data_IF_028422233422
#
_entry.id   IF_028422233422
#
_cell.length_a   1.000
_cell.length_b   1.000
_cell.length_c   1.000
_cell.angle_alpha   90.00
_cell.angle_beta   90.00
_cell.angle_gamma   90.00
#
_symmetry.space_group_name_H-M   'P 1'
#
loop_
_entity.id
_entity.type
_entity.pdbx_description
1 polymer ?
#
# COMPACT_ATOMS: atom_id res chain seq x y z
N UNK A 1 -46.19 4.63 10.64
CA UNK A 1 -44.88 5.85 10.60
C UNK A 1 -43.68 4.22 10.74
N UNK A 2 -43.49 3.69 9.73
CA UNK A 2 -41.80 2.54 9.87
C UNK A 2 -41.02 3.49 10.07
N UNK A 3 -39.64 3.39 11.06
CA UNK A 3 -38.64 3.55 11.17
C UNK A 3 -37.25 3.28 10.32
N UNK A 4 -37.18 4.09 9.28
CA UNK A 4 -36.04 3.11 8.73
C UNK A 4 -34.78 3.48 9.45
N UNK A 5 -34.54 2.65 9.85
CA UNK A 5 -32.88 2.80 10.77
C UNK A 5 -31.71 2.40 9.83
N UNK A 6 -31.41 3.98 9.49
CA UNK A 6 -29.84 3.94 8.48
C UNK A 6 -28.51 3.12 9.56
N UNK A 7 -28.77 2.10 8.38
CA UNK A 7 -27.36 1.01 8.92
C UNK A 7 -26.10 1.99 8.43
N UNK A 8 -24.94 1.90 9.06
CA UNK A 8 -23.88 2.68 8.00
C UNK A 8 -23.27 1.68 7.36
N UNK A 9 -23.20 1.89 6.73
CA UNK A 9 -22.47 0.80 5.42
C UNK A 9 -20.84 0.76 5.71
N UNK A 10 -20.47 0.09 6.91
CA UNK A 10 -18.56 0.09 6.29
C UNK A 10 -18.49 -0.22 5.07
N UNK A 11 -18.32 0.39 4.21
CA UNK A 11 -17.11 0.86 2.97
C UNK A 11 -16.05 0.22 3.59
N UNK A 12 -15.74 -0.87 3.82
CA UNK A 12 -14.48 -1.40 3.60
C UNK A 12 -13.69 -0.71 2.61
N UNK A 13 -12.92 0.04 2.25
CA UNK A 13 -12.02 0.58 1.41
C UNK A 13 -10.94 -0.81 0.91
N UNK A 14 -12.16 -1.45 0.15
CA UNK A 14 -10.68 -2.67 -0.39
C UNK A 14 -9.96 -1.74 -1.48
N UNK A 15 -8.43 -2.00 -1.56
CA UNK A 15 -7.79 -1.51 -2.33
C UNK A 15 -7.87 -2.26 -3.74
N UNK A 16 -8.30 -0.72 -4.73
CA UNK A 16 -8.64 -1.12 -6.00
C UNK A 16 -7.64 -1.93 -6.55
N UNK A 17 -8.00 -3.19 -6.86
CA UNK A 17 -6.77 -3.95 -7.80
C UNK A 17 -7.63 -4.28 -9.29
N UNK A 18 -7.00 -4.10 -9.91
CA UNK A 18 -7.07 -4.57 -11.34
C UNK A 18 -6.33 -5.17 -12.06
N UNK A 19 -6.83 -6.63 -12.51
CA UNK A 19 -6.06 -7.50 -13.18
C UNK A 19 -6.45 -7.62 -14.61
N UNK A 20 -4.74 -7.84 -15.15
CA UNK A 20 -4.14 -7.89 -16.00
C UNK A 20 -4.06 -9.29 -16.74
N UNK A 21 -3.99 -9.65 -17.62
CA UNK A 21 -4.30 -10.96 -18.28
C UNK A 21 -3.63 -11.53 -19.35
N UNK A 22 -2.54 -12.33 -19.54
CA UNK A 22 -2.15 -12.64 -21.12
C UNK A 22 -3.04 -13.05 -22.10
N UNK A 23 -3.10 -12.17 -23.06
CA UNK A 23 -4.12 -13.46 -24.16
C UNK A 23 -3.82 -14.88 -24.16
N UNK A 24 -4.92 -15.37 -23.92
CA UNK A 24 -4.73 -16.99 -23.80
C UNK A 24 -4.16 -17.73 -25.04
N UNK A 25 -3.11 -18.46 -24.90
CA UNK A 25 -3.13 -19.44 -26.31
C UNK A 25 -3.40 -20.64 -25.97
N UNK A 26 -2.72 -21.21 -24.87
CA UNK A 26 -3.77 -22.35 -24.38
C UNK A 26 -4.41 -22.63 -23.30
N UNK A 27 -5.27 -23.28 -22.53
CA UNK A 27 -5.74 -22.99 -21.61
C UNK A 27 -5.24 -24.07 -20.55
N UNK A 28 -4.41 -25.01 -20.60
CA UNK A 28 -3.70 -26.56 -20.41
C UNK A 28 -2.96 -25.86 -18.83
N UNK A 29 -3.43 -26.82 -18.04
CA UNK A 29 -2.99 -26.53 -16.25
C UNK A 29 -3.77 -26.05 -15.83
N UNK A 30 -3.08 -26.07 -14.21
CA UNK A 30 -3.84 -25.30 -12.93
C UNK A 30 -3.45 -23.97 -12.75
N UNK A 31 -4.34 -23.06 -12.12
CA UNK A 31 -4.15 -21.91 -11.32
C UNK A 31 -3.65 -22.43 -10.20
N UNK A 32 -2.01 -21.46 -9.68
CA UNK A 32 -1.43 -22.19 -8.74
C UNK A 32 -1.47 -21.34 -7.37
N UNK A 33 -2.76 -20.44 -7.80
CA UNK A 33 -3.31 -19.51 -6.94
C UNK A 33 -2.49 -17.72 -6.82
N UNK A 34 -3.43 -16.86 -6.37
CA UNK A 34 -2.28 -15.34 -6.16
C UNK A 34 -1.79 -15.44 -5.08
N UNK A 35 0.01 -14.68 -5.72
CA UNK A 35 0.79 -14.29 -4.62
C UNK A 35 0.95 -12.81 -4.94
N UNK A 36 0.48 -11.92 -3.84
CA UNK A 36 0.73 -10.65 -4.05
C UNK A 36 2.03 -9.80 -3.17
N UNK A 37 2.62 -8.92 -3.95
CA UNK A 37 3.72 -7.74 -3.00
C UNK A 37 3.46 -7.57 -1.42
N UNK A 38 3.94 -7.62 -0.55
CA UNK A 38 3.73 -6.93 0.86
C UNK A 38 3.14 -5.57 0.49
N UNK A 39 2.36 -5.01 1.51
CA UNK A 39 1.98 -3.68 1.45
C UNK A 39 2.61 -2.52 1.05
N UNK A 40 2.22 -2.46 -0.03
CA UNK A 40 2.91 -0.18 -0.03
C UNK A 40 4.76 -1.33 -1.07
N UNK A 41 4.69 -2.04 -1.69
CA UNK A 41 5.39 -2.76 -2.72
C UNK A 41 4.94 -3.10 -3.64
N UNK A 42 5.92 -3.01 -4.93
CA UNK A 42 5.53 -3.28 -6.44
C UNK A 42 6.47 -4.22 -7.13
N UNK A 43 6.23 -4.71 -7.90
CA UNK A 43 7.07 -5.81 -9.09
C UNK A 43 7.90 -4.87 -9.75
N UNK A 44 9.06 -5.03 -9.37
CA UNK A 44 10.21 -4.38 -9.91
C UNK A 44 11.37 -5.30 -10.87
N UNK A 45 11.18 -6.28 -10.42
CA UNK A 45 12.48 -7.44 -11.25
C UNK A 45 11.35 -8.98 -11.78
N UNK A 46 12.20 -9.64 -12.87
CA UNK A 46 11.77 -11.29 -13.06
C UNK A 46 12.95 -11.74 -13.14
N UNK A 47 12.49 -12.85 -12.33
CA UNK A 47 13.58 -14.28 -12.47
C UNK A 47 12.78 -15.13 -13.16
N UNK A 48 12.92 -15.85 -14.05
CA UNK A 48 12.87 -16.84 -14.69
C UNK A 48 13.44 -18.47 -14.59
N UNK A 49 12.58 -19.51 -14.71
CA UNK A 49 12.75 -20.81 -14.62
C UNK A 49 12.63 -21.31 -16.03
N UNK A 50 13.57 -21.79 -16.67
CA UNK A 50 13.58 -22.60 -17.83
C UNK A 50 14.88 -23.88 -18.05
N UNK A 51 14.20 -24.61 -19.10
CA UNK A 51 14.99 -25.69 -19.30
C UNK A 51 16.08 -25.24 -20.23
N UNK A 52 17.13 -26.21 -19.98
CA UNK A 52 18.27 -26.02 -21.13
C UNK A 52 18.34 -26.18 -22.17
N UNK A 53 19.11 -25.88 -23.40
CA UNK A 53 19.26 -26.51 -24.61
C UNK A 53 19.85 -28.11 -24.45
N UNK A 54 18.93 -28.58 -24.96
CA UNK A 54 19.02 -30.06 -24.65
C UNK A 54 19.74 -31.12 -26.44
N UNK A 55 20.33 -29.77 -26.97
CA UNK A 55 21.25 -30.97 -28.12
C UNK A 55 20.34 -32.06 -28.94
N UNK A 56 18.84 -31.58 -29.27
CA UNK A 56 18.56 -32.45 -29.98
C UNK A 56 16.62 -33.08 -29.60
N UNK A 57 16.53 -32.39 -28.50
CA UNK A 57 14.81 -33.30 -28.00
C UNK A 57 14.50 -30.99 -27.41
N UNK A 58 12.78 -30.59 -28.05
CA UNK A 58 12.40 -29.79 -27.83
C UNK A 58 12.71 -28.54 -26.99
N UNK A 59 13.64 -27.55 -27.46
CA UNK A 59 14.31 -26.75 -26.57
C UNK A 59 13.50 -25.81 -25.91
N UNK A 60 13.29 -25.60 -24.60
CA UNK A 60 13.36 -23.96 -23.62
C UNK A 60 11.81 -23.56 -23.48
N UNK A 61 11.17 -24.66 -22.83
CA UNK A 61 9.59 -24.25 -22.03
C UNK A 61 9.94 -22.64 -21.09
N UNK A 62 9.34 -21.99 -20.73
CA UNK A 62 9.43 -21.69 -19.59
C UNK A 62 8.51 -22.01 -18.73
N UNK A 63 8.59 -22.50 -17.42
CA UNK A 63 8.41 -23.57 -16.08
C UNK A 63 8.15 -22.66 -14.87
N UNK A 64 8.39 -21.48 -15.09
CA UNK A 64 8.19 -20.32 -13.85
C UNK A 64 8.67 -19.21 -13.82
N UNK A 65 7.82 -18.01 -13.38
CA UNK A 65 8.19 -17.07 -13.31
C UNK A 65 8.02 -16.37 -11.80
N UNK A 66 9.05 -16.13 -11.05
CA UNK A 66 9.11 -15.34 -10.05
C UNK A 66 9.04 -13.24 -10.25
N UNK A 67 8.48 -12.67 -9.19
CA UNK A 67 8.42 -11.77 -9.13
C UNK A 67 9.60 -11.13 -7.69
N UNK A 68 10.11 -9.88 -8.15
CA UNK A 68 10.99 -9.17 -6.50
C UNK A 68 9.57 -8.07 -6.20
N UNK A 69 9.62 -7.55 -5.19
CA UNK A 69 9.03 -6.41 -4.81
C UNK A 69 9.62 -5.52 -4.43
N UNK A 70 9.69 -4.11 -4.57
CA UNK A 70 10.02 -3.07 -3.52
C UNK A 70 9.19 -1.90 -3.67
N UNK A 71 9.10 -0.90 -2.24
CA UNK A 71 8.75 0.23 -2.34
C UNK A 71 9.17 1.21 -3.54
N UNK A 72 7.94 2.07 -4.14
CA UNK A 72 8.96 2.97 -4.92
C UNK A 72 9.28 3.94 -4.46
N UNK A 73 10.42 4.62 -5.66
CA UNK A 73 11.84 5.41 -5.54
C UNK A 73 12.74 4.20 -5.05
N UNK A 74 13.08 3.22 -4.64
CA UNK A 74 14.29 2.47 -4.39
C UNK A 74 15.41 3.09 -5.12
N UNK A 75 16.05 2.63 -4.07
CA UNK A 75 17.73 2.80 -5.00
C UNK A 75 18.65 1.58 -5.06
N UNK A 76 18.40 0.57 -4.44
CA UNK A 76 19.04 -0.44 -3.92
C UNK A 76 17.94 -1.56 -4.44
N UNK A 77 19.10 -2.46 -5.34
CA UNK A 77 18.68 -3.56 -6.25
C UNK A 77 18.89 -4.79 -5.04
N UNK A 78 17.42 -5.36 -4.71
CA UNK A 78 17.50 -6.57 -4.02
C UNK A 78 16.56 -7.85 -4.41
N UNK A 79 17.11 -8.78 -3.72
CA UNK A 79 15.64 -9.89 -3.99
C UNK A 79 15.16 -10.56 -2.20
N UNK A 80 14.96 -9.77 -1.43
CA UNK A 80 14.21 -10.23 -0.25
C UNK A 80 12.75 -10.39 -0.31
N UNK A 81 11.99 -9.66 -1.39
CA UNK A 81 10.20 -10.34 -1.79
C UNK A 81 10.55 -10.71 -2.63
N UNK A 82 10.57 -11.73 -2.63
CA UNK A 82 10.17 -12.73 -4.01
C UNK A 82 9.06 -12.84 -3.82
N UNK A 83 8.17 -13.17 -4.90
CA UNK A 83 6.61 -13.81 -4.70
C UNK A 83 6.52 -14.52 -6.51
N UNK A 84 6.11 -15.66 -5.89
CA UNK A 84 6.19 -17.06 -6.86
C UNK A 84 4.68 -17.40 -7.05
N UNK A 85 4.16 -17.69 -7.70
CA UNK A 85 2.55 -18.17 -8.17
C UNK A 85 2.38 -19.59 -8.05
N UNK A 86 3.82 -20.72 -9.10
CA UNK A 86 4.07 -21.94 -9.05
C UNK A 86 4.92 -21.93 -9.64
N UNK A 87 5.81 -23.39 -9.73
CA UNK A 87 7.13 -23.79 -10.36
C UNK A 87 7.10 -25.11 -10.82
N UNK A 88 7.58 -25.31 -12.31
CA UNK A 88 7.44 -26.01 -12.97
C UNK A 88 8.41 -27.23 -12.46
N UNK A 89 8.59 -28.71 -12.63
CA UNK A 89 9.37 -29.14 -11.85
C UNK A 89 10.68 -29.32 -12.71
N UNK A 90 11.02 -28.60 -13.80
CA UNK A 90 11.85 -28.72 -15.24
C UNK A 90 12.62 -27.57 -15.09
N UNK A 91 13.97 -27.38 -15.43
CA UNK A 91 14.95 -26.40 -15.61
C UNK A 91 15.72 -25.91 -14.65
N UNK A 92 16.11 -24.88 -15.00
CA UNK A 92 17.27 -24.15 -14.28
C UNK A 92 16.52 -22.74 -13.96
N UNK A 93 16.72 -21.86 -12.58
CA UNK A 93 16.30 -20.53 -12.55
C UNK A 93 17.52 -19.53 -13.07
N UNK A 94 17.18 -18.81 -13.92
CA UNK A 94 17.99 -17.78 -14.61
C UNK A 94 18.64 -16.70 -13.62
N UNK A 95 19.36 -15.61 -14.05
CA UNK A 95 20.05 -14.47 -13.30
C UNK A 95 18.27 -13.48 -13.62
N UNK A 96 18.46 -12.75 -12.12
CA UNK A 96 17.00 -11.70 -11.96
C UNK A 96 17.60 -10.59 -12.79
N UNK A 97 16.39 -10.19 -13.42
CA UNK A 97 16.26 -9.08 -14.31
C UNK A 97 15.67 -7.72 -14.25
N UNK A 98 16.18 -6.61 -13.61
CA UNK A 98 15.66 -5.54 -12.84
C UNK A 98 15.30 -4.45 -13.79
N UNK A 99 13.99 -3.77 -13.69
CA UNK A 99 13.79 -2.72 -14.16
C UNK A 99 14.70 -1.45 -13.78
N UNK A 100 14.82 -0.57 -14.60
CA UNK A 100 16.04 0.71 -14.34
C UNK A 100 15.68 1.44 -13.07
N UNK A 101 16.50 2.06 -12.50
CA UNK A 101 16.66 2.38 -11.01
C UNK A 101 15.12 3.76 -10.41
N UNK A 102 14.33 2.83 -9.73
CA UNK A 102 13.07 3.72 -9.45
C UNK A 102 11.99 3.73 -10.19
N UNK A 103 12.01 2.76 -11.05
CA UNK A 103 10.79 2.31 -12.21
C UNK A 103 10.17 0.92 -11.45
N UNK A 104 9.11 0.96 -11.73
CA UNK A 104 8.58 -0.43 -11.12
C UNK A 104 7.73 -1.31 -12.38
N UNK A 105 7.17 -2.33 -12.39
CA UNK A 105 6.50 -2.94 -13.45
C UNK A 105 4.98 -2.55 -13.60
N UNK A 106 4.86 -1.77 -14.90
CA UNK A 106 3.55 -1.61 -15.48
C UNK A 106 2.40 -2.36 -16.25
N UNK A 107 3.29 -3.45 -16.41
CA UNK A 107 2.43 -3.56 -17.90
C UNK A 107 3.34 -5.34 -18.03
N UNK A 108 2.83 -6.30 -18.70
CA UNK A 108 3.66 -7.30 -19.38
C UNK A 108 2.87 -7.73 -20.65
N UNK A 109 4.20 -8.74 -21.33
CA UNK A 109 3.43 -9.54 -22.51
C UNK A 109 3.94 -11.20 -22.20
N UNK A 110 3.60 -12.19 -22.67
CA UNK A 110 4.16 -13.59 -22.68
C UNK A 110 4.84 -13.88 -24.18
N UNK A 111 5.52 -14.50 -24.29
CA UNK A 111 6.01 -15.16 -25.50
C UNK A 111 5.59 -16.69 -25.59
N UNK A 112 4.92 -17.25 -26.79
CA UNK A 112 3.90 -18.27 -27.14
C UNK A 112 3.67 -18.79 -28.40
N UNK A 113 4.11 -19.93 -28.65
CA UNK A 113 3.97 -20.02 -30.16
C UNK A 113 2.29 -20.05 -30.33
N UNK A 114 1.59 -20.49 -31.63
CA UNK A 114 0.38 -20.58 -32.25
C UNK A 114 -0.12 -22.20 -32.31
N UNK A 115 -1.32 -22.32 -31.87
CA UNK A 115 -1.38 -24.29 -32.42
C UNK A 115 -1.46 -24.36 -33.62
N UNK A 116 -0.53 -25.42 -33.97
CA UNK A 116 -0.16 -25.87 -35.65
C UNK A 116 -0.77 -27.25 -35.53
N UNK A 117 -2.37 -26.86 -35.11
CA UNK A 117 -2.79 -28.01 -35.30
C UNK A 117 -2.39 -29.78 -36.03
N UNK A 118 -1.98 -30.20 -35.04
CA UNK A 118 -1.96 -31.90 -34.40
C UNK A 118 -0.21 -31.55 -35.21
N UNK A 119 0.80 -30.90 -34.76
CA UNK A 119 2.23 -31.01 -33.38
C UNK A 119 1.93 -30.61 -32.15
N UNK A 120 2.87 -31.16 -31.42
CA UNK A 120 2.76 -30.58 -30.09
C UNK A 120 2.94 -29.37 -29.88
N UNK A 121 1.85 -28.80 -28.39
CA UNK A 121 2.13 -27.46 -28.96
C UNK A 121 2.85 -26.83 -27.51
N UNK A 122 2.93 -25.77 -27.22
CA UNK A 122 2.89 -24.26 -27.03
C UNK A 122 3.37 -23.57 -25.72
N UNK A 123 4.26 -24.49 -24.44
CA UNK A 123 4.13 -23.81 -23.31
C UNK A 123 4.43 -22.09 -23.94
N UNK A 124 4.22 -21.40 -22.46
CA UNK A 124 4.80 -19.88 -22.60
C UNK A 124 6.74 -20.39 -22.82
N UNK A 125 7.49 -19.65 -23.84
CA UNK A 125 8.53 -19.40 -23.71
C UNK A 125 9.43 -18.24 -22.49
N UNK A 126 8.86 -17.25 -22.76
CA UNK A 126 9.81 -15.94 -22.42
C UNK A 126 8.28 -14.72 -21.51
N UNK A 127 8.60 -14.25 -20.46
CA UNK A 127 8.04 -13.13 -19.95
C UNK A 127 8.90 -12.02 -20.06
N UNK A 128 8.21 -11.04 -20.52
CA UNK A 128 8.59 -9.70 -20.87
C UNK A 128 7.44 -8.49 -19.86
N UNK A 129 8.28 -8.02 -18.88
CA UNK A 129 7.58 -6.64 -17.87
C UNK A 129 7.84 -5.11 -18.53
N UNK A 130 6.93 -4.74 -18.62
CA UNK A 130 7.23 -3.48 -18.93
C UNK A 130 7.80 -2.22 -17.78
N UNK A 131 8.26 -1.37 -17.54
CA UNK A 131 8.88 -0.73 -16.42
C UNK A 131 9.16 0.65 -17.05
N UNK A 132 7.93 1.13 -15.64
CA UNK A 132 8.13 2.71 -16.16
C UNK A 132 7.55 3.39 -14.78
N UNK A 133 7.03 4.64 -14.74
CA UNK A 133 6.58 5.26 -13.35
C UNK A 133 4.83 4.84 -13.44
N UNK A 134 4.17 4.95 -12.36
CA UNK A 134 2.58 4.52 -12.23
C UNK A 134 1.60 5.62 -12.82
N UNK A 135 2.43 7.19 -12.77
CA UNK A 135 1.58 8.19 -14.32
C UNK A 135 2.23 8.15 -14.97
N UNK A 136 3.09 7.31 -15.57
CA UNK A 136 4.15 7.72 -16.60
C UNK A 136 3.19 6.59 -17.93
N UNK A 137 3.81 6.99 -19.45
CA UNK A 137 2.87 6.61 -20.56
C UNK A 137 2.84 4.91 -20.08
N UNK A 138 1.95 4.21 -21.04
CA UNK A 138 2.09 2.69 -21.03
C UNK A 138 2.42 2.68 -22.38
N UNK A 139 3.94 2.46 -22.42
CA UNK A 139 4.29 1.68 -23.22
C UNK A 139 5.34 0.95 -22.97
N UNK A 140 6.51 0.75 -24.27
CA UNK A 140 7.48 -0.10 -23.91
C UNK A 140 9.32 0.51 -24.02
N UNK A 141 9.04 1.89 -23.61
CA UNK A 141 10.47 1.99 -23.12
C UNK A 141 11.19 1.98 -22.69
N UNK A 142 10.92 1.21 -21.44
CA UNK A 142 11.72 -0.33 -20.55
C UNK A 142 11.49 -1.29 -20.06
N UNK A 143 11.88 -2.76 -20.34
CA UNK A 143 11.45 -3.58 -20.29
C UNK A 143 12.61 -4.10 -19.78
N UNK A 144 12.00 -5.59 -19.34
CA UNK A 144 12.90 -6.76 -18.75
C UNK A 144 12.84 -7.94 -19.31
N UNK A 145 13.21 -9.06 -19.60
CA UNK A 145 12.67 -10.19 -20.06
C UNK A 145 13.97 -11.38 -19.63
N UNK A 146 13.89 -12.83 -19.89
CA UNK A 146 14.32 -14.04 -19.41
C UNK A 146 15.24 -13.88 -21.04
N UNK A 147 16.44 -14.69 -20.76
CA UNK A 147 17.49 -14.72 -22.02
C UNK A 147 17.46 -15.44 -22.68
N UNK A 148 15.67 -16.48 -23.13
CA UNK A 148 15.89 -17.03 -23.43
C UNK A 148 15.89 -16.83 -25.19
N UNK A 149 16.87 -17.69 -25.83
CA UNK A 149 16.26 -18.17 -27.30
C UNK A 149 15.44 -18.56 -27.25
N UNK A 150 14.34 -18.51 -28.25
CA UNK A 150 12.96 -19.85 -28.59
C UNK A 150 11.92 -18.74 -29.73
N UNK A 151 11.12 -20.09 -29.68
CA UNK A 151 10.22 -19.82 -31.06
C UNK A 151 8.84 -19.12 -30.41
N UNK A 152 7.92 -18.44 -31.58
CA UNK A 152 6.61 -17.97 -30.86
C UNK A 152 6.86 -16.52 -30.98
N UNK A 153 5.57 -15.72 -31.40
CA UNK A 153 5.23 -14.23 -30.98
C UNK A 153 5.10 -13.99 -29.80
N UNK A 154 5.18 -12.85 -29.87
CA UNK A 154 4.76 -12.04 -28.32
C UNK A 154 3.32 -11.62 -28.50
N UNK A 155 2.90 -11.91 -27.11
CA UNK A 155 1.19 -11.67 -27.12
C UNK A 155 1.04 -10.02 -27.27
N UNK A 156 -0.35 -9.99 -27.47
CA UNK A 156 -0.46 -8.29 -26.77
C UNK A 156 -0.07 -7.57 -26.09
N UNK A 157 0.52 -6.54 -25.25
CA UNK A 157 0.42 -6.11 -24.26
C UNK A 157 -0.45 -5.88 -23.69
N UNK A 158 -0.44 -6.14 -22.09
CA UNK A 158 -1.08 -5.63 -21.55
C UNK A 158 -0.32 -4.70 -20.17
N UNK A 159 -1.01 -3.27 -19.94
CA UNK A 159 -0.50 -2.56 -19.01
C UNK A 159 -1.62 -2.14 -18.25
N UNK A 160 -1.29 -1.75 -16.92
CA UNK A 160 -2.13 -1.22 -15.66
C UNK A 160 -2.76 0.01 -16.14
N UNK A 161 -3.63 0.43 -15.90
CA UNK A 161 -3.94 1.80 -16.08
C UNK A 161 -3.24 2.72 -15.16
N UNK A 162 -3.02 4.12 -15.80
CA UNK A 162 -2.54 4.96 -14.97
C UNK A 162 -2.61 4.86 -13.57
N UNK A 163 -1.87 5.43 -12.80
CA UNK A 163 -1.77 5.44 -11.59
C UNK A 163 -1.77 4.17 -10.79
N UNK A 164 -1.39 3.00 -11.61
CA UNK A 164 -1.20 1.39 -11.08
C UNK A 164 0.17 0.77 -11.48
N UNK A 165 0.64 0.09 -10.74
CA UNK A 165 1.81 -0.59 -10.65
C UNK A 165 1.81 -2.24 -10.60
N UNK A 166 1.77 -3.46 -10.69
CA UNK A 166 2.13 -4.74 -10.82
C UNK A 166 2.36 -5.36 -9.24
N UNK A 167 1.43 -5.72 -8.34
CA UNK A 167 1.55 -5.88 -7.25
C UNK A 167 1.16 -7.54 -6.70
N UNK A 168 0.77 -8.52 -7.87
CA UNK A 168 0.64 -9.82 -7.28
C UNK A 168 0.74 -10.29 -9.08
N UNK A 169 0.89 -11.79 -8.44
CA UNK A 169 1.04 -13.25 -9.62
C UNK A 169 0.43 -13.74 -9.68
N UNK A 170 -0.53 -14.41 -10.60
CA UNK A 170 -1.20 -15.75 -10.77
C UNK A 170 -0.37 -17.10 -11.95
N UNK A 171 -0.23 -18.33 -12.11
CA UNK A 171 0.38 -18.53 -13.17
C UNK A 171 -0.60 -19.78 -13.15
N UNK A 172 -0.59 -20.18 -14.41
CA UNK A 172 -1.20 -21.53 -14.57
C UNK A 172 -0.16 -22.74 -15.29
N UNK A 173 -0.47 -23.20 -14.82
CA UNK A 173 1.06 -24.26 -14.79
C UNK A 173 -0.23 -25.91 -15.09
N UNK A 174 0.51 -26.20 -16.04
CA UNK A 174 0.35 -27.72 -16.45
C UNK A 174 1.30 -28.92 -15.86
N UNK A 175 1.22 -29.48 -14.83
CA UNK A 175 1.69 -30.86 -14.10
C UNK A 175 2.28 -31.75 -14.48
N UNK A 176 2.96 -32.83 -14.57
CA UNK A 176 3.39 -34.54 -14.82
C UNK A 176 2.05 -35.16 -15.31
N UNK A 177 1.88 -35.42 -16.67
CA UNK A 177 0.99 -35.93 -17.08
C UNK A 177 0.95 -37.96 -17.41
N UNK A 178 2.76 -37.71 -17.24
CA UNK A 178 3.12 -38.85 -17.46
C UNK A 178 4.04 -39.55 -18.67
N UNK A 179 3.26 -39.40 -19.45
CA UNK A 179 4.11 -39.57 -20.91
C UNK A 179 4.16 -38.76 -22.14
N UNK A 180 4.78 -37.84 -22.37
CA UNK A 180 5.63 -36.49 -22.95
C UNK A 180 5.85 -35.31 -22.22
N UNK A 181 6.07 -34.54 -22.67
CA UNK A 181 6.96 -32.96 -22.26
C UNK A 181 6.18 -32.77 -21.24
N UNK A 182 6.48 -32.90 -19.62
CA UNK A 182 5.67 -32.92 -18.50
C UNK A 182 6.01 -31.61 -17.91
N UNK A 183 5.39 -30.74 -18.14
CA UNK A 183 4.87 -30.02 -16.88
C UNK A 183 5.36 -28.22 -17.93
N UNK A 184 4.75 -27.76 -17.99
CA UNK A 184 5.14 -25.72 -18.32
C UNK A 184 4.12 -24.51 -17.84
N UNK A 185 4.70 -23.63 -18.00
CA UNK A 185 3.49 -22.72 -17.52
C UNK A 185 3.30 -21.92 -18.55
N UNK A 186 1.79 -21.76 -18.50
CA UNK A 186 0.85 -21.64 -20.22
C UNK A 186 0.75 -20.65 -19.93
N UNK A 187 -0.17 -20.01 -19.30
CA UNK A 187 -0.49 -18.43 -18.73
C UNK A 187 0.22 -17.90 -17.20
N UNK A 188 0.09 -16.25 -17.63
CA UNK A 188 0.21 -15.61 -16.62
C UNK A 188 -0.99 -14.34 -16.09
N UNK A 189 -1.18 -14.41 -15.16
CA UNK A 189 -2.43 -13.14 -15.10
C UNK A 189 -1.81 -12.13 -13.56
N UNK A 190 -1.32 -10.68 -14.02
CA UNK A 190 -0.79 -10.11 -12.67
C UNK A 190 -1.52 -9.45 -12.14
N UNK A 191 -1.78 -8.88 -11.20
CA UNK A 191 -2.61 -7.88 -10.35
C UNK A 191 -2.43 -6.80 -10.10
N UNK A 192 -2.75 -5.46 -10.68
CA UNK A 192 -2.31 -3.93 -10.58
C UNK A 192 -2.76 -3.38 -9.56
N UNK A 193 -2.12 -2.42 -8.75
CA UNK A 193 -2.69 -2.13 -7.42
C UNK A 193 -2.56 -0.85 -7.56
N UNK A 194 -3.19 0.21 -6.93
CA UNK A 194 -3.34 1.46 -6.91
C UNK A 194 -1.75 2.25 -6.12
N UNK A 195 -0.68 3.00 -6.97
CA UNK A 195 -0.66 3.92 -6.72
C UNK A 195 -0.32 5.13 -5.85
N UNK A 196 -0.06 5.69 -4.86
CA UNK A 196 -0.28 6.68 -3.93
C UNK A 196 0.60 7.89 -5.17
N UNK A 197 -0.12 8.62 -5.67
CA UNK A 197 0.60 9.37 -6.54
C UNK A 197 1.97 10.40 -6.01
N UNK A 198 2.46 10.36 -4.46
CA UNK A 198 3.29 11.17 -4.08
C UNK A 198 4.19 9.87 -3.38
N UNK A 199 5.97 10.57 -3.86
CA UNK A 199 7.37 9.78 -3.54
C UNK A 199 7.39 10.68 -1.76
N UNK A 200 6.52 10.22 -1.10
CA UNK A 200 6.57 10.43 0.46
C UNK A 200 7.53 9.48 0.97
N UNK A 201 9.06 9.93 1.58
CA UNK A 201 10.20 9.46 1.97
C UNK A 201 9.79 9.81 3.12
N UNK A 202 9.33 9.34 4.36
CA UNK A 202 9.01 10.01 5.77
C UNK A 202 9.08 8.61 6.97
N UNK A 203 9.56 8.65 8.32
CA UNK A 203 9.16 8.05 9.40
C UNK A 203 7.76 8.50 9.93
N UNK A 204 6.63 7.69 10.21
CA UNK A 204 5.80 9.15 10.67
C UNK A 204 6.36 9.48 12.64
N UNK A 205 5.85 10.70 12.72
CA UNK A 205 6.82 10.77 13.89
C UNK A 205 5.41 11.57 15.01
N UNK A 206 5.42 11.36 15.85
CA UNK A 206 4.37 11.87 17.10
C UNK A 206 4.08 12.55 18.07
N UNK A 207 3.98 13.65 18.36
CA UNK A 207 3.79 14.83 19.22
C UNK A 207 2.66 15.26 20.10
N UNK A 208 2.69 15.50 21.33
CA UNK A 208 1.36 15.78 22.02
C UNK A 208 1.39 17.17 21.92
N UNK A 209 0.78 18.39 21.72
CA UNK A 209 1.21 19.57 21.65
C UNK A 209 -0.26 20.09 22.47
N UNK A 210 0.17 21.01 23.40
CA UNK A 210 -0.90 21.68 24.68
C UNK A 210 -1.98 22.73 23.85
N UNK A 211 -2.91 21.99 23.61
CA UNK A 211 -4.07 23.64 23.26
C UNK A 211 -4.59 24.63 24.43
N UNK A 212 -4.89 23.92 25.65
CA UNK A 212 -5.23 24.69 26.59
C UNK A 212 -5.08 23.85 28.11
N UNK A 213 -4.49 24.98 29.14
CA UNK A 213 -4.45 24.84 30.38
C UNK A 213 -5.53 25.67 31.32
N UNK A 214 -5.81 24.70 32.29
CA UNK A 214 -6.80 25.77 33.18
C UNK A 214 -6.66 25.50 34.89
N UNK A 215 -6.39 26.10 35.54
CA UNK A 215 -6.83 26.00 36.77
C UNK A 215 -7.69 26.68 37.61
N UNK A 216 -8.13 25.33 38.28
CA UNK A 216 -9.42 25.37 38.69
C UNK A 216 -8.90 24.82 40.65
N UNK A 217 -8.01 25.39 41.44
CA UNK A 217 -7.34 24.71 42.27
C UNK A 217 -8.27 25.27 43.51
N UNK A 218 -7.54 27.07 43.13
CA UNK A 218 -9.20 27.21 44.56
C UNK A 218 -10.71 27.63 44.38
N UNK A 219 -11.20 27.09 42.69
CA UNK A 219 -12.66 27.15 43.08
C UNK A 219 -13.29 25.62 43.69
N UNK A 220 -14.71 26.33 44.25
CA UNK A 220 -15.13 25.30 45.30
C UNK A 220 -16.59 24.30 44.05
N UNK A 221 -16.06 24.40 42.78
CA UNK A 221 -17.14 23.39 41.92
C UNK A 221 -16.41 23.18 40.37
N UNK A 222 -17.59 22.92 39.89
CA UNK A 222 -16.70 21.97 39.15
C UNK A 222 -16.99 23.37 37.50
N UNK A 223 -16.03 23.54 37.06
CA UNK A 223 -15.82 24.86 35.46
C UNK A 223 -15.83 24.44 34.09
N UNK A 224 -16.99 24.22 33.88
CA UNK A 224 -16.68 23.78 32.33
C UNK A 224 -16.18 25.01 31.38
N UNK A 225 -15.26 24.41 30.52
CA UNK A 225 -14.06 25.55 30.09
C UNK A 225 -14.65 25.01 28.20
N UNK A 226 -14.29 25.53 27.22
CA UNK A 226 -13.97 25.39 26.07
C UNK A 226 -13.02 24.93 25.20
N UNK A 227 -12.40 24.13 24.42
CA UNK A 227 -10.71 24.05 23.33
C UNK A 227 -11.63 23.99 22.39
N UNK A 228 -10.61 24.52 21.25
CA UNK A 228 -10.28 23.84 20.02
C UNK A 228 -9.40 22.48 19.60
N UNK A 229 -10.03 21.97 18.95
CA UNK A 229 -9.22 20.85 18.17
C UNK A 229 -8.76 21.18 17.12
N UNK A 230 -7.58 21.13 16.54
CA UNK A 230 -7.14 20.98 15.04
C UNK A 230 -6.77 20.10 14.50
N UNK A 231 -7.93 19.76 13.99
CA UNK A 231 -8.28 18.06 12.75
C UNK A 231 -8.08 18.60 11.59
N UNK A 232 -7.07 18.61 10.94
CA UNK A 232 -6.36 18.76 9.59
C UNK A 232 -5.39 18.42 9.12
N UNK A 233 -5.02 18.51 8.04
CA UNK A 233 -3.47 18.84 7.13
C UNK A 233 -2.90 19.89 7.22
N UNK A 234 -1.72 19.86 7.77
CA UNK A 234 -0.68 21.23 7.39
C UNK A 234 0.41 21.07 7.07
N UNK A 235 1.25 22.19 6.36
CA UNK A 235 2.44 21.80 6.31
C UNK A 235 3.14 22.32 7.48
N UNK A 236 4.26 21.59 7.13
CA UNK A 236 5.29 22.11 8.70
C UNK A 236 6.12 23.22 8.06
N UNK A 237 6.60 23.33 6.80
CA UNK A 237 7.32 24.90 6.19
C UNK A 237 5.85 25.58 6.16
N UNK A 238 6.35 26.76 6.32
CA UNK A 238 4.85 27.71 6.24
C UNK A 238 4.29 28.27 5.03
N UNK A 239 4.18 27.57 4.09
CA UNK A 239 3.73 27.30 2.61
C UNK A 239 2.09 27.39 2.92
N UNK A 240 1.56 28.16 2.47
CA UNK A 240 -0.09 28.72 2.37
C UNK A 240 -0.17 27.66 1.12
N UNK A 241 0.54 26.54 0.35
CA UNK A 241 -0.44 25.43 -0.53
C UNK A 241 -1.25 24.42 0.50
N UNK A 242 -2.35 24.03 0.75
CA UNK A 242 -3.24 23.57 0.68
C UNK A 242 -2.46 21.85 0.13
N UNK A 243 -2.55 20.52 1.43
CA UNK A 243 -2.20 19.67 1.18
C UNK A 243 -2.85 18.95 0.26
N UNK A 244 -2.70 18.19 -0.91
CA UNK A 244 -3.52 17.62 -1.98
C UNK A 244 -3.95 15.88 -1.54
N UNK A 245 -5.11 15.57 -2.38
CA UNK A 245 -5.65 14.12 -1.32
C UNK A 245 -4.54 13.14 -1.77
N UNK A 246 -3.54 13.75 -2.90
CA UNK A 246 -2.37 12.15 -3.36
C UNK A 246 -1.30 12.16 -2.22
N UNK A 247 -0.98 13.60 -1.87
CA UNK A 247 -0.19 13.90 -0.42
C UNK A 247 -0.48 13.33 0.94
N UNK A 248 -2.38 13.24 0.96
CA UNK A 248 -2.66 12.48 2.52
C UNK A 248 -2.93 11.38 2.26
N UNK A 249 -2.68 10.49 1.03
CA UNK A 249 -2.87 8.93 0.66
C UNK A 249 -1.42 8.38 1.30
N UNK A 250 -0.20 9.30 0.44
CA UNK A 250 0.94 8.79 0.64
C UNK A 250 1.06 9.40 2.21
N UNK A 251 0.81 9.87 3.57
CA UNK A 251 1.08 10.30 4.46
C UNK A 251 0.26 9.02 5.41
N UNK A 252 -0.67 8.85 5.04
CA UNK A 252 -1.84 7.55 5.60
C UNK A 252 -1.02 6.21 5.35
N UNK A 253 -0.41 5.88 4.17
CA UNK A 253 0.47 4.73 3.84
C UNK A 253 1.62 4.62 4.64
N UNK A 254 2.11 5.55 4.86
CA UNK A 254 3.40 5.35 6.17
C UNK A 254 3.09 5.51 7.53
N UNK A 255 1.58 5.34 7.90
CA UNK A 255 1.29 5.12 9.15
C UNK A 255 1.49 3.24 9.51
N UNK A 256 2.87 2.66 9.71
CA UNK A 256 2.99 1.03 9.98
C UNK A 256 3.01 0.77 11.53
N UNK A 257 3.64 1.82 11.88
CA UNK A 257 3.97 1.83 13.96
C UNK A 257 2.68 2.62 14.54
N UNK A 258 2.52 1.40 15.51
CA UNK A 258 1.61 2.57 16.72
C UNK A 258 2.23 3.47 17.93
N UNK A 259 2.02 3.75 18.42
CA UNK A 259 2.02 5.10 19.57
C UNK A 259 1.90 4.71 20.90
N UNK A 260 2.82 4.33 21.98
CA UNK A 260 2.51 4.49 23.28
C UNK A 260 2.50 6.25 23.73
N UNK A 261 1.50 6.50 24.48
CA UNK A 261 1.19 7.67 25.62
C UNK A 261 1.57 7.34 27.22
N UNK A 262 2.58 8.00 27.22
CA UNK A 262 2.69 7.99 29.02
C UNK A 262 2.38 8.96 29.59
N UNK A 263 2.14 8.97 31.14
CA UNK A 263 1.98 10.42 31.95
C UNK A 263 3.18 11.30 31.88
N UNK A 264 4.49 11.14 31.42
CA UNK A 264 5.75 11.39 31.98
C UNK A 264 6.21 11.95 30.63
N UNK A 265 5.61 11.92 29.27
CA UNK A 265 6.04 12.72 28.07
C UNK A 265 7.01 12.41 27.72
N UNK A 266 7.82 11.10 27.76
CA UNK A 266 8.87 10.63 26.84
C UNK A 266 8.44 9.28 26.21
N UNK A 267 8.94 9.32 24.76
CA UNK A 267 8.16 8.63 23.14
C UNK A 267 9.37 7.48 22.51
N UNK A 268 8.55 6.61 22.36
CA UNK A 268 9.47 5.71 21.46
C UNK A 268 8.38 4.66 20.51
N UNK A 269 8.95 5.28 19.14
CA UNK A 269 7.99 3.62 18.01
C UNK A 269 7.66 2.67 18.74
N UNK A 270 6.52 2.44 19.23
CA UNK A 270 6.41 0.57 19.53
C UNK A 270 5.90 -0.11 18.70
N UNK A 271 6.57 -1.51 17.82
CA UNK A 271 6.07 -2.18 17.23
C UNK A 271 5.33 -3.08 17.90
N UNK A 272 3.99 -2.87 17.55
CA UNK A 272 2.52 -3.93 18.41
C UNK A 272 1.76 -4.29 17.08
N UNK A 273 2.42 -5.80 17.14
CA UNK A 273 1.39 -6.17 16.11
C UNK A 273 -0.05 -7.20 17.04
N UNK A 274 -1.23 -6.23 16.80
CA UNK A 274 -2.01 -6.90 17.27
C UNK A 274 -3.10 -5.98 18.30
N UNK A 275 -4.69 -5.82 18.09
CA UNK A 275 -5.38 -5.23 18.84
C UNK A 275 -5.80 -5.65 20.28
N UNK A 276 -5.26 -4.24 21.00
CA UNK A 276 -5.37 -4.57 22.61
C UNK A 276 -5.66 -2.80 22.64
N UNK A 277 -6.87 -2.83 23.22
CA UNK A 277 -7.32 -1.70 24.22
C UNK A 277 -7.01 -1.91 25.85
N UNK A 278 -6.76 -1.19 26.12
CA UNK A 278 -6.17 -1.16 27.92
C UNK A 278 -6.95 -0.18 28.21
N UNK A 279 -8.20 -0.14 29.06
CA UNK A 279 -8.85 0.88 29.97
C UNK A 279 -8.11 1.75 30.77
N UNK A 280 -8.30 2.97 30.93
CA UNK A 280 -7.82 3.67 32.05
C UNK A 280 -8.39 3.75 33.42
N UNK A 281 -7.33 3.32 34.34
CA UNK A 281 -7.79 3.30 35.85
C UNK A 281 -5.87 3.73 36.26
N UNK A 282 -5.64 5.20 37.36
CA UNK A 282 -4.82 5.61 37.97
C UNK A 282 -3.35 5.36 37.96
N UNK A 283 -2.42 5.98 37.99
CA UNK A 283 -1.13 5.95 38.42
C UNK A 283 -0.12 6.00 38.05
N UNK A 284 -0.06 4.34 36.81
CA UNK A 284 0.87 4.20 36.04
C UNK A 284 0.57 4.06 34.25
N UNK A 285 -0.18 4.84 34.19
CA UNK A 285 -1.09 4.27 32.70
C UNK A 285 -0.35 4.76 31.34
N UNK A 286 0.14 3.66 31.12
CA UNK A 286 0.69 4.11 29.38
C UNK A 286 -0.80 3.04 28.81
N UNK A 287 -1.14 3.73 27.33
CA UNK A 287 -2.04 4.11 26.56
C UNK A 287 -1.32 3.60 25.24
N UNK A 288 -1.63 2.46 24.63
CA UNK A 288 -1.12 1.75 23.08
C UNK A 288 -2.37 2.48 22.44
N UNK A 289 -2.05 3.01 21.37
CA UNK A 289 -2.85 3.25 20.09
C UNK A 289 -1.79 2.45 19.33
N UNK A 290 -2.89 1.33 18.72
CA UNK A 290 -1.98 0.62 17.03
C UNK A 290 -2.24 1.50 15.84
N UNK A 291 -1.24 0.73 14.93
CA UNK A 291 -0.93 1.24 13.81
C UNK A 291 -2.34 1.93 13.02
N UNK A 292 -3.85 0.30 13.20
CA UNK A 292 -4.61 0.19 12.46
C UNK A 292 -5.69 1.42 12.85
N UNK A 293 -5.10 1.82 14.38
CA UNK A 293 -6.14 3.17 15.10
C UNK A 293 -5.64 4.47 14.36
N UNK A 294 -4.66 4.32 14.25
CA UNK A 294 -4.06 6.05 13.63
C UNK A 294 -4.42 5.91 12.14
N UNK A 295 -4.08 4.40 11.90
CA UNK A 295 -5.05 4.69 10.27
C UNK A 295 -6.34 5.11 10.31
N UNK A 296 -7.10 4.48 11.12
CA UNK A 296 -8.61 5.32 11.49
C UNK A 296 -8.31 6.80 11.41
N UNK A 297 -7.58 7.34 12.44
CA UNK A 297 -7.46 8.56 12.59
C UNK A 297 -7.18 9.45 11.88
N UNK A 298 -6.52 9.05 10.86
CA UNK A 298 -6.00 9.78 9.89
C UNK A 298 -7.25 9.67 8.18
N UNK A 299 -7.83 8.59 8.55
CA UNK A 299 -8.75 8.85 7.62
C UNK A 299 -10.07 9.30 8.00
N UNK A 300 -10.50 9.81 9.29
CA UNK A 300 -11.65 10.68 9.80
C UNK A 300 -10.81 11.93 9.28
N UNK A 301 -9.73 12.81 9.59
CA UNK A 301 -8.81 14.16 8.62
C UNK A 301 -9.13 14.19 7.86
N UNK A 302 -8.89 13.15 6.87
CA UNK A 302 -8.99 13.48 5.05
C UNK A 302 -10.50 13.20 4.74
N UNK A 303 -11.94 12.98 5.51
CA UNK A 303 -13.00 12.51 5.43
C UNK A 303 -13.79 14.15 5.78
N UNK A 304 -13.26 14.37 6.68
CA UNK A 304 -13.68 15.59 7.51
C UNK A 304 -13.66 17.05 6.66
N UNK A 305 -12.87 17.17 5.90
CA UNK A 305 -12.22 18.21 5.02
C UNK A 305 -13.25 18.19 3.31
N UNK A 306 -14.15 16.84 3.41
CA UNK A 306 -14.76 16.97 1.78
C UNK A 306 -16.05 17.23 1.90
N UNK A 307 -16.54 17.90 3.02
CA UNK A 307 -18.24 18.26 3.29
C UNK A 307 -17.64 19.86 3.12
N UNK A 308 -16.90 20.14 2.63
CA UNK A 308 -17.22 21.86 1.85
C UNK A 308 -16.63 22.65 0.53
N UNK A 309 -17.16 21.10 -0.72
CA UNK A 309 -17.47 21.34 -1.55
C UNK A 309 -18.33 22.09 -2.04
N UNK A 310 -19.01 22.83 -1.20
CA UNK A 310 -20.87 23.56 -1.91
C UNK A 310 -20.89 25.20 -0.63
N UNK A 311 -19.88 25.63 -0.75
CA UNK A 311 -20.04 27.38 -0.23
C UNK A 311 -19.28 27.96 -1.23
N UNK A 312 -19.70 28.90 -1.97
CA UNK A 312 -19.28 30.20 -2.98
C UNK A 312 -19.00 31.10 -1.60
N UNK A 313 -17.80 31.35 -1.16
CA UNK A 313 -17.45 32.75 -0.94
C UNK A 313 -15.45 32.48 -0.79
N UNK A 314 -15.07 33.64 -1.17
CA UNK A 314 -13.59 33.77 -0.81
C UNK A 314 -13.22 33.98 0.22
N UNK A 315 -11.99 33.97 0.83
CA UNK A 315 -10.97 33.78 2.16
C UNK A 315 -11.28 32.70 3.10
N UNK A 316 -10.55 31.70 2.77
CA UNK A 316 -10.68 30.72 4.28
C UNK A 316 -9.88 29.64 3.57
N UNK A 317 -8.79 29.96 4.52
CA UNK A 317 -7.58 28.88 4.78
C UNK A 317 -8.30 27.89 5.97
N UNK A 318 -8.70 26.64 5.46
CA UNK A 318 -9.78 25.84 6.13
C UNK A 318 -8.97 24.82 7.11
N UNK A 319 -8.41 25.80 8.37
CA UNK A 319 -8.01 25.15 9.29
C UNK A 319 -9.45 24.68 10.28
N UNK A 320 -9.82 23.00 9.90
CA UNK A 320 -11.28 23.11 10.82
C UNK A 320 -10.99 22.87 12.14
N UNK A 321 -11.85 23.61 12.88
CA UNK A 321 -11.50 23.96 14.41
C UNK A 321 -12.69 23.55 14.94
N UNK A 322 -12.84 22.45 15.31
CA UNK A 322 -13.60 21.52 16.76
C UNK A 322 -13.45 21.97 17.73
N UNK A 323 -15.17 22.95 18.25
CA UNK A 323 -14.86 23.65 20.02
C UNK A 323 -15.52 21.78 20.42
N UNK A 324 -14.70 21.28 21.91
CA UNK A 324 -15.05 20.80 22.48
C UNK A 324 -15.19 21.43 23.49
N UNK A 325 -16.08 20.73 24.98
CA UNK A 325 -16.14 21.45 25.95
C UNK A 325 -15.09 20.48 27.10
N UNK A 326 -14.62 20.68 27.84
CA UNK A 326 -14.05 19.48 29.73
C UNK A 326 -14.80 20.04 30.48
N UNK A 327 -15.47 19.43 31.75
CA UNK A 327 -15.41 19.82 32.96
C UNK A 327 -14.03 20.00 33.91
N UNK A 328 -13.76 20.90 34.53
CA UNK A 328 -12.89 20.90 35.04
C UNK A 328 -13.21 20.73 37.14
N UNK A 329 -12.72 19.62 37.45
CA UNK A 329 -13.43 19.13 38.69
C UNK A 329 -12.80 20.57 39.91
N UNK A 330 -13.80 20.81 40.72
CA UNK A 330 -13.06 21.42 41.92
C UNK A 330 -11.83 21.54 42.69
N UNK A 331 -11.25 22.07 42.64
CA UNK A 331 -9.62 21.85 42.98
C UNK A 331 -8.44 21.00 42.62
N UNK A 332 -8.77 21.15 41.15
CA UNK A 332 -7.92 20.77 40.09
C UNK A 332 -7.21 21.54 38.86
N UNK A 333 -5.71 21.55 38.56
CA UNK A 333 -5.56 22.08 37.78
C UNK A 333 -5.23 20.94 36.36
N UNK A 334 -5.80 21.11 34.55
CA UNK A 334 -6.03 20.42 34.14
C UNK A 334 -5.05 21.11 32.69
N UNK A 335 -4.36 20.03 32.12
CA UNK A 335 -4.00 20.27 30.87
C UNK A 335 -4.27 19.45 29.80
N UNK A 336 -4.77 20.41 28.81
CA UNK A 336 -5.35 19.42 27.42
C UNK A 336 -4.43 19.24 26.44
N UNK A 337 -4.21 18.19 25.54
CA UNK A 337 -2.85 18.04 24.78
C UNK A 337 -3.54 17.49 24.03
N UNK A 338 -3.50 17.35 22.71
CA UNK A 338 -3.50 16.82 21.28
C UNK A 338 -2.76 16.09 20.83
N UNK A 339 -2.92 15.26 19.90
CA UNK A 339 -1.84 14.61 19.43
C UNK A 339 -1.92 14.65 18.19
N UNK A 340 -0.64 15.06 17.47
CA UNK A 340 -0.40 15.18 16.37
C UNK A 340 0.95 14.14 15.54
N UNK A 341 0.91 14.27 14.38
CA UNK A 341 1.84 13.23 13.18
C UNK A 341 2.28 14.07 12.62
N UNK A 342 3.73 13.70 12.72
CA UNK A 342 4.75 14.28 11.26
C UNK A 342 4.73 13.33 10.32
N UNK A 343 5.13 13.29 8.85
CA UNK A 343 5.38 12.92 8.30
C UNK A 343 5.98 13.68 7.01
N UNK A 344 7.73 13.57 6.56
CA UNK A 344 7.98 14.69 5.48
C UNK A 344 7.93 16.28 6.01
N UNK A 345 7.32 17.07 4.72
CA UNK A 345 6.53 18.25 5.33
C UNK A 345 5.19 18.76 5.34
N UNK A 346 4.58 17.52 6.29
CA UNK A 346 3.05 17.26 6.42
C UNK A 346 3.03 17.53 7.87
N UNK A 347 2.26 17.50 8.41
CA UNK A 347 1.58 17.65 9.85
C UNK A 347 0.10 17.34 9.88
N UNK A 348 -0.50 16.84 10.79
CA UNK A 348 -1.70 15.87 11.04
C UNK A 348 -2.09 16.25 12.46
N UNK A 349 -3.17 16.58 12.46
CA UNK A 349 -3.39 16.73 13.97
C UNK A 349 -4.84 15.90 13.84
N UNK A 350 -4.60 14.88 14.49
CA UNK A 350 -5.64 13.27 15.05
C UNK A 350 -6.81 13.86 16.13
N UNK A 351 -7.87 13.36 15.82
CA UNK A 351 -8.92 13.51 16.81
C UNK A 351 -8.38 13.52 18.54
N UNK A 352 -7.55 12.61 18.40
CA UNK A 352 -6.78 12.34 20.06
C UNK A 352 -6.43 13.31 21.04
N UNK A 353 -7.39 13.49 21.97
CA UNK A 353 -7.42 14.22 23.22
C UNK A 353 -6.18 13.64 24.46
N UNK A 354 -5.47 14.05 25.04
CA UNK A 354 -4.73 13.50 26.71
C UNK A 354 -5.14 14.67 27.35
N UNK A 355 -5.66 14.49 28.73
CA UNK A 355 -5.89 15.26 29.86
C UNK A 355 -5.12 14.97 30.44
N UNK A 356 -4.39 15.82 31.17
CA UNK A 356 -3.05 15.44 32.37
C UNK A 356 -3.88 16.41 33.69
N UNK A 357 -3.59 16.47 35.27
CA UNK A 357 -3.66 17.05 36.05
C UNK A 357 -2.35 17.81 35.89
N UNK A 358 -2.26 19.47 36.04
CA UNK A 358 -0.86 20.38 36.08
C UNK A 358 -0.92 20.48 37.72
#
# INVERSE_FOLDING_TARGET
MILFKLLPLLGFLFAETIEIRSPRRTDYGDWQGWKNCPDGTYAYAVKHKVEGDQRGGDDTGLNAVALFCNPLHWSTYNTNREILSGEGGWGGWKGVKYCPEGLVMIGFALRSEADQRGKDDVAADNFCGYCGTPDGPRDQSNWISGDTPGWGDWTQDQFCPQGFAVCGINTQIEGDQGGGDDTALNNVDLRCCRVPPVSLSCTPSYTLERLTEYDNRLGAGTIQIEYQKKISFSRTTGSTKTVGREEKEAVLSKVTTGVELSAEGMYKGVTLTGKTSVNYEHRNSRETISSHQIQTMVQEVMSNEKTVSDVSRLEIIFHFKITETYNVPAHKGVVIEQLFMTCGNIKVGLPKIVTRSS
#
